data_IF_815661945429
#
_entry.id   IF_815661945429
#
_cell.length_a   1.000
_cell.length_b   1.000
_cell.length_c   1.000
_cell.angle_alpha   90.00
_cell.angle_beta   90.00
_cell.angle_gamma   90.00
#
_symmetry.space_group_name_H-M   'P 1'
#
loop_
_entity.id
_entity.type
_entity.pdbx_description
1 polymer ?
#
# COMPACT_ATOMS: atom_id res chain seq x y z
N UNK A 1 21.16 32.31 18.39
CA UNK A 1 20.01 31.61 17.52
C UNK A 1 20.43 30.43 16.81
N UNK A 2 21.69 30.43 16.96
CA UNK A 2 22.06 29.02 15.71
C UNK A 2 21.85 27.76 16.56
N UNK A 3 21.61 27.42 17.78
CA UNK A 3 20.80 26.39 18.65
C UNK A 3 19.32 25.95 18.00
N UNK A 4 18.76 26.96 17.89
CA UNK A 4 16.80 26.98 17.69
C UNK A 4 17.15 26.59 16.18
N UNK A 5 17.99 26.92 14.77
CA UNK A 5 17.83 27.05 14.18
C UNK A 5 17.89 25.25 13.26
N UNK A 6 19.16 25.04 13.62
CA UNK A 6 19.54 23.54 13.78
C UNK A 6 18.60 22.17 14.90
N UNK A 7 17.90 22.91 15.23
CA UNK A 7 16.65 21.68 15.96
C UNK A 7 15.45 21.94 15.06
N UNK A 8 15.51 23.13 14.43
CA UNK A 8 14.12 23.25 13.04
C UNK A 8 14.84 22.30 11.90
N UNK A 9 15.90 22.69 11.87
CA UNK A 9 16.71 21.63 10.56
C UNK A 9 16.15 20.65 10.46
N UNK A 10 17.07 20.02 11.92
CA UNK A 10 16.20 18.59 12.46
C UNK A 10 15.06 18.09 12.02
N UNK A 11 13.96 18.62 12.93
CA UNK A 11 12.53 18.01 12.58
C UNK A 11 11.99 18.24 11.07
N UNK A 12 12.79 19.19 10.27
CA UNK A 12 12.39 19.41 8.86
C UNK A 12 13.29 18.14 7.79
N UNK A 13 14.14 17.56 8.25
CA UNK A 13 14.80 16.38 8.02
C UNK A 13 13.89 15.32 8.26
N UNK A 14 13.64 15.40 9.68
CA UNK A 14 12.45 13.94 10.24
C UNK A 14 10.96 13.87 8.96
N UNK A 15 10.98 15.05 9.46
CA UNK A 15 9.42 15.58 8.89
C UNK A 15 9.82 15.23 7.33
N UNK A 16 10.85 15.32 6.26
CA UNK A 16 11.04 14.99 5.16
C UNK A 16 10.82 13.42 4.88
N UNK A 17 12.14 12.34 5.99
CA UNK A 17 12.03 11.28 5.72
C UNK A 17 11.34 10.50 6.56
N UNK A 18 10.45 10.51 7.08
CA UNK A 18 9.91 9.64 8.06
C UNK A 18 8.67 9.21 7.09
N UNK A 19 7.83 9.83 6.26
CA UNK A 19 6.52 9.50 5.13
C UNK A 19 7.89 8.26 3.87
N UNK A 20 8.72 8.68 3.40
CA UNK A 20 9.60 7.82 2.77
C UNK A 20 10.42 6.33 3.35
N UNK A 21 10.57 6.58 4.59
CA UNK A 21 10.86 5.62 5.11
C UNK A 21 9.57 4.54 5.92
N UNK A 22 9.16 4.74 6.16
CA UNK A 22 7.47 4.63 6.09
C UNK A 22 6.53 3.25 5.17
N UNK A 23 7.25 4.05 3.95
CA UNK A 23 6.50 3.14 3.02
C UNK A 23 7.66 2.42 2.64
N UNK A 24 8.97 2.79 2.66
CA UNK A 24 9.85 1.72 2.29
C UNK A 24 10.29 0.54 3.50
N UNK A 25 9.55 0.59 4.65
CA UNK A 25 9.33 -0.50 5.25
C UNK A 25 8.80 -1.27 5.30
N UNK A 26 6.88 -1.04 4.81
CA UNK A 26 6.48 -1.93 4.61
C UNK A 26 6.10 -3.13 3.49
N UNK A 27 7.47 -2.62 2.53
CA UNK A 27 8.39 -3.62 2.06
C UNK A 27 8.74 -4.98 2.50
N UNK A 28 8.98 -4.54 3.49
CA UNK A 28 9.85 -5.87 4.43
C UNK A 28 8.92 -7.28 4.77
N UNK A 29 8.60 -7.62 3.83
CA UNK A 29 8.08 -9.06 4.43
C UNK A 29 8.48 -10.30 5.40
N UNK A 30 8.05 -10.74 5.89
CA UNK A 30 9.00 -11.49 6.59
C UNK A 30 8.19 -12.95 7.32
N UNK A 31 8.65 -14.23 7.34
CA UNK A 31 7.98 -15.18 7.56
C UNK A 31 7.55 -15.46 9.14
N UNK A 32 8.39 -14.79 9.93
CA UNK A 32 8.21 -15.32 11.25
C UNK A 32 7.12 -13.66 12.13
N UNK A 33 6.67 -14.35 12.91
CA UNK A 33 5.18 -13.21 13.19
C UNK A 33 6.11 -12.23 14.20
N UNK A 34 7.30 -12.60 15.23
CA UNK A 34 8.04 -11.67 15.77
C UNK A 34 8.24 -10.26 15.25
N UNK A 35 9.17 -10.71 13.40
CA UNK A 35 9.55 -9.70 12.63
C UNK A 35 8.24 -9.13 12.28
N UNK A 36 6.82 -9.25 11.92
CA UNK A 36 6.20 -8.64 11.38
C UNK A 36 5.66 -7.80 12.27
N UNK A 37 5.36 -7.84 13.77
CA UNK A 37 5.12 -7.26 15.07
C UNK A 37 6.03 -6.08 15.21
N UNK A 38 7.35 -6.35 15.12
CA UNK A 38 8.76 -5.45 15.42
C UNK A 38 8.53 -4.04 13.66
N UNK A 39 8.09 -4.69 12.66
CA UNK A 39 8.24 -3.99 11.49
C UNK A 39 6.78 -3.02 11.76
N UNK A 40 5.94 -3.68 12.38
CA UNK A 40 4.55 -2.57 12.37
C UNK A 40 4.75 -1.76 13.34
N UNK A 41 5.28 -2.05 14.57
CA UNK A 41 5.55 -1.22 15.52
C UNK A 41 6.25 -0.08 15.27
N UNK A 42 7.69 -0.52 14.35
CA UNK A 42 8.42 0.68 13.78
C UNK A 42 8.01 1.46 12.69
N UNK A 43 6.94 1.11 12.07
CA UNK A 43 5.90 1.55 10.66
C UNK A 43 5.26 2.39 11.71
N UNK A 44 4.48 2.43 12.51
CA UNK A 44 3.76 2.94 13.51
C UNK A 44 4.02 4.62 13.77
N UNK A 45 5.17 4.33 14.14
CA UNK A 45 6.43 4.70 15.01
C UNK A 45 6.17 6.08 13.75
N UNK A 46 7.11 5.57 12.98
CA UNK A 46 7.30 6.95 11.80
C UNK A 46 5.84 7.56 11.19
N UNK A 47 5.35 6.66 11.10
CA UNK A 47 3.63 7.34 11.01
C UNK A 47 3.29 8.11 11.49
N UNK A 48 3.37 7.89 13.17
CA UNK A 48 2.93 9.11 14.45
C UNK A 48 4.10 10.46 14.15
N UNK A 49 5.03 10.30 14.14
CA UNK A 49 6.43 11.17 14.12
C UNK A 49 6.27 11.91 12.82
N UNK A 50 5.64 11.44 11.63
CA UNK A 50 5.32 12.34 10.62
C UNK A 50 4.22 13.45 11.21
N UNK A 51 3.06 12.62 11.79
CA UNK A 51 1.55 13.17 11.93
C UNK A 51 1.75 14.38 13.16
N UNK A 52 2.86 13.90 14.01
CA UNK A 52 2.86 14.98 15.46
C UNK A 52 3.70 16.10 15.08
N UNK A 53 4.65 15.73 13.95
CA UNK A 53 5.84 16.98 13.49
C UNK A 53 5.00 18.05 12.41
N UNK A 54 4.54 17.35 11.43
CA UNK A 54 3.40 18.12 10.52
C UNK A 54 2.33 18.75 10.94
N UNK A 55 1.90 18.03 12.02
CA UNK A 55 0.60 18.97 13.31
C UNK A 55 1.16 20.23 14.04
N UNK A 56 2.45 19.99 14.44
CA UNK A 56 2.98 20.81 14.83
C UNK A 56 3.33 22.16 14.11
N UNK A 57 3.81 21.82 13.09
CA UNK A 57 3.94 23.47 11.86
C UNK A 57 3.12 23.95 11.67
N UNK A 58 1.91 23.44 11.34
CA UNK A 58 0.62 24.13 10.58
C UNK A 58 0.09 24.56 12.01
N UNK A 59 0.22 24.10 13.30
CA UNK A 59 0.08 25.11 14.96
C UNK A 59 0.71 26.18 14.92
N UNK A 60 1.80 26.49 14.49
CA UNK A 60 3.07 27.58 14.50
C UNK A 60 2.79 27.98 13.23
N UNK A 61 2.08 29.58 13.11
CA UNK A 61 1.97 30.25 12.20
C UNK A 61 2.85 31.00 11.38
N UNK A 62 3.21 31.42 12.13
CA UNK A 62 4.90 32.32 11.99
C UNK A 62 6.08 31.87 11.25
N UNK A 63 5.82 30.52 11.25
CA UNK A 63 6.59 29.40 10.05
C UNK A 63 6.91 29.53 8.68
N UNK A 64 8.16 29.80 8.03
CA UNK A 64 7.82 30.40 6.55
C UNK A 64 7.31 29.33 6.01
N UNK A 65 6.77 29.54 4.81
CA UNK A 65 5.47 28.94 4.01
C UNK A 65 5.98 27.65 2.99
N UNK A 66 7.59 27.71 2.90
CA UNK A 66 8.27 26.10 3.39
C UNK A 66 7.96 25.10 4.15
N UNK A 67 8.23 25.47 5.17
CA UNK A 67 8.37 24.66 6.61
C UNK A 67 6.55 23.62 6.52
N UNK A 68 5.87 24.62 6.35
CA UNK A 68 4.24 23.95 6.15
C UNK A 68 4.59 22.74 4.88
N UNK A 69 4.52 23.62 3.97
CA UNK A 69 4.86 22.23 2.62
C UNK A 69 5.75 21.11 2.86
N UNK A 70 6.33 21.54 3.39
CA UNK A 70 7.40 20.13 4.28
C UNK A 70 6.81 19.50 5.39
N UNK A 71 5.83 19.83 6.09
CA UNK A 71 4.60 19.29 7.12
C UNK A 71 3.29 18.47 6.36
N UNK A 72 3.05 19.43 5.58
CA UNK A 72 1.78 18.76 4.58
C UNK A 72 2.28 17.18 3.59
N UNK A 73 3.99 17.47 3.21
CA UNK A 73 4.40 16.72 2.65
C UNK A 73 4.44 15.64 2.96
N UNK A 74 4.90 15.32 4.92
CA UNK A 74 4.69 14.41 5.67
C UNK A 74 3.25 13.73 6.10
N UNK A 75 2.66 14.65 6.55
CA UNK A 75 1.70 13.94 7.03
C UNK A 75 0.59 13.28 5.43
N UNK A 76 1.07 13.77 3.83
CA UNK A 76 0.32 12.82 2.89
C UNK A 76 1.11 11.32 3.25
N UNK A 77 2.50 11.43 2.84
CA UNK A 77 3.21 10.29 3.15
C UNK A 77 2.79 9.33 4.38
N UNK A 78 2.80 9.54 5.43
CA UNK A 78 2.42 9.37 6.45
C UNK A 78 0.79 8.35 6.23
N UNK A 79 0.22 9.34 5.67
CA UNK A 79 -1.50 8.42 5.18
C UNK A 79 -0.87 7.51 4.28
N UNK A 80 -0.25 7.87 3.11
CA UNK A 80 -0.32 6.78 2.42
C UNK A 80 0.03 5.68 2.73
N UNK A 81 1.41 5.57 3.71
CA UNK A 81 1.95 4.53 4.18
C UNK A 81 1.27 3.86 5.83
N UNK A 82 0.36 4.73 6.19
CA UNK A 82 -0.83 4.33 6.67
C UNK A 82 -1.80 3.19 5.67
N UNK A 83 -1.99 3.23 5.11
CA UNK A 83 -3.29 3.45 3.94
C UNK A 83 -2.62 1.52 3.47
N UNK A 84 -1.58 2.05 2.90
CA UNK A 84 -0.70 1.19 2.63
C UNK A 84 -0.38 -0.42 3.60
N UNK A 85 -0.57 0.08 4.83
CA UNK A 85 0.14 -1.76 5.69
C UNK A 85 -1.25 -1.81 6.46
N UNK A 86 -2.28 -0.95 6.92
CA UNK A 86 -3.35 -1.10 7.49
C UNK A 86 -4.25 -1.72 6.79
N UNK A 87 -4.51 -0.72 5.60
CA UNK A 87 -5.31 -0.78 4.48
C UNK A 87 -5.43 -0.70 2.84
N UNK A 88 -4.22 -2.01 2.95
CA UNK A 88 -3.94 -2.24 1.48
C UNK A 88 -5.46 -2.65 0.70
N UNK A 89 -6.73 -2.77 1.14
CA UNK A 89 -7.53 -3.48 0.05
C UNK A 89 -8.53 -2.15 0.07
N UNK A 90 -8.20 -1.12 0.30
CA UNK A 90 -9.68 -0.03 0.53
C UNK A 90 -10.35 -0.01 -1.18
N UNK A 91 -10.97 -1.34 -0.94
CA UNK A 91 -11.62 -0.96 -2.53
C UNK A 91 -13.52 -0.28 -1.60
N UNK A 92 -13.27 0.22 -0.55
CA UNK A 92 -14.84 1.03 0.12
C UNK A 92 -14.84 2.69 -0.49
N UNK A 93 -13.99 3.04 -1.23
CA UNK A 93 -13.97 3.85 -2.29
C UNK A 93 -14.51 4.06 -3.20
N UNK A 94 -14.32 2.40 -4.35
CA UNK A 94 -14.95 2.60 -5.20
C UNK A 94 -16.46 2.06 -5.31
N UNK A 95 -17.30 2.04 -4.30
CA UNK A 95 -18.55 2.06 -4.16
C UNK A 95 -18.94 3.77 -4.33
N UNK A 96 -18.34 4.35 -3.20
CA UNK A 96 -18.81 5.80 -2.66
C UNK A 96 -18.50 6.70 -4.29
N UNK A 97 -16.81 6.40 -4.99
CA UNK A 97 -16.67 7.24 -5.98
C UNK A 97 -17.50 6.94 -7.10
N UNK A 98 -17.96 5.86 -7.63
CA UNK A 98 -18.81 5.14 -8.26
C UNK A 98 -20.34 5.95 -8.81
N UNK A 99 -20.74 6.15 -6.80
CA UNK A 99 -21.82 7.00 -6.98
C UNK A 99 -21.46 8.49 -7.16
N UNK A 100 -20.44 8.90 -7.09
CA UNK A 100 -20.01 10.73 -7.54
C UNK A 100 -19.66 10.45 -9.47
N UNK A 101 -19.43 9.24 -9.48
CA UNK A 101 -19.65 9.48 -11.28
C UNK A 101 -18.07 9.36 -12.32
N UNK A 102 -16.84 9.69 -11.18
CA UNK A 102 -15.75 9.26 -11.42
C UNK A 102 -15.49 8.05 -12.06
N UNK A 103 -16.13 7.96 -13.24
CA UNK A 103 -15.15 6.35 -14.14
C UNK A 103 -13.98 7.04 -14.45
N UNK A 104 -12.63 6.40 -14.21
CA UNK A 104 -11.49 6.57 -15.02
C UNK A 104 -10.19 5.75 -13.90
N UNK A 105 -10.66 5.60 -12.55
CA UNK A 105 -9.00 5.06 -11.66
C UNK A 105 -9.37 3.25 -11.99
N UNK A 106 -9.21 3.02 -12.84
CA UNK A 106 -9.11 0.97 -13.23
C UNK A 106 -7.31 0.83 -13.39
N UNK A 107 -7.26 0.47 -11.91
CA UNK A 107 -6.12 -0.34 -11.65
C UNK A 107 -5.04 -0.25 -12.95
N UNK A 108 -4.17 0.05 -13.47
CA UNK A 108 -3.42 -0.05 -13.93
C UNK A 108 -2.16 -1.16 -13.32
N UNK A 109 -2.24 -2.23 -13.41
CA UNK A 109 -1.52 -4.01 -12.88
C UNK A 109 -0.52 -2.95 -13.60
N UNK A 110 0.66 -2.59 -13.08
CA UNK A 110 2.17 -2.66 -13.68
C UNK A 110 2.68 -4.21 -13.08
N UNK A 111 2.63 -5.09 -14.21
CA UNK A 111 3.50 -6.10 -14.31
C UNK A 111 4.19 -5.78 -15.69
N UNK A 112 4.59 -5.33 -15.59
CA UNK A 112 5.78 -5.96 -16.61
C UNK A 112 6.33 -7.27 -16.64
N UNK A 113 6.51 -8.10 -17.39
CA UNK A 113 6.51 -9.25 -17.57
C UNK A 113 6.49 -10.19 -18.64
N UNK A 114 7.64 -9.59 -19.85
CA UNK A 114 7.96 -10.99 -20.63
C UNK A 114 7.29 -11.35 -21.82
N UNK A 115 7.44 -10.86 -22.63
CA UNK A 115 7.94 -11.72 -24.29
C UNK A 115 6.58 -12.43 -24.69
N UNK A 116 5.98 -11.53 -25.89
CA UNK A 116 6.29 -12.80 -27.31
C UNK A 116 5.50 -13.96 -27.84
N UNK A 117 4.87 -13.64 -28.65
CA UNK A 117 4.43 -14.97 -29.01
C UNK A 117 2.48 -14.54 -28.91
N UNK A 118 1.79 -14.92 -30.23
CA UNK A 118 1.90 -14.91 -31.49
C UNK A 118 0.62 -14.23 -32.18
N UNK A 119 0.16 -14.72 -33.52
CA UNK A 119 -0.61 -14.16 -34.35
C UNK A 119 -2.07 -14.66 -34.18
N UNK A 120 -2.81 -13.06 -34.83
CA UNK A 120 -4.38 -13.44 -34.67
C UNK A 120 -4.88 -14.47 -35.69
N UNK A 121 -6.20 -15.17 -35.17
CA UNK A 121 -7.20 -15.43 -35.70
C UNK A 121 -8.39 -14.92 -34.93
N UNK A 122 -9.66 -13.93 -35.64
CA UNK A 122 -10.66 -13.78 -35.38
C UNK A 122 -11.21 -15.43 -34.98
N UNK A 123 -12.43 -15.05 -34.18
CA UNK A 123 -13.60 -14.91 -33.87
C UNK A 123 -14.20 -14.74 -33.10
N UNK A 124 -15.53 -14.61 -33.35
CA UNK A 124 -16.78 -13.79 -32.83
C UNK A 124 -17.54 -14.34 -31.29
N UNK A 125 -17.80 -13.82 -30.16
CA UNK A 125 -18.52 -14.41 -29.04
C UNK A 125 -18.71 -14.03 -27.98
N UNK A 126 -19.38 -12.73 -27.61
CA UNK A 126 -20.02 -12.42 -26.13
C UNK A 126 -19.73 -13.68 -24.93
N UNK A 127 -19.92 -13.10 -23.82
CA UNK A 127 -20.33 -14.15 -22.64
C UNK A 127 -19.75 -14.26 -21.59
N UNK A 128 -18.59 -14.46 -21.09
CA UNK A 128 -17.99 -14.48 -20.06
C UNK A 128 -16.40 -13.18 -19.62
N UNK A 129 -17.39 -12.57 -18.39
CA UNK A 129 -16.13 -11.62 -18.16
C UNK A 129 -15.10 -12.35 -17.59
N UNK A 130 -13.66 -11.83 -16.84
CA UNK A 130 -12.38 -12.53 -16.30
C UNK A 130 -12.50 -13.71 -15.38
N UNK A 131 -12.88 -14.64 -15.66
CA UNK A 131 -12.92 -15.59 -14.55
C UNK A 131 -11.48 -15.95 -13.96
N UNK A 132 -11.86 -14.95 -12.57
CA UNK A 132 -10.30 -14.55 -12.18
C UNK A 132 -10.58 -15.84 -11.69
N UNK A 133 -9.75 -16.84 -12.25
CA UNK A 133 -9.52 -18.62 -10.56
C UNK A 133 -8.09 -17.95 -9.84
N UNK A 134 -9.01 -17.92 -8.38
CA UNK A 134 -8.38 -17.80 -7.08
C UNK A 134 -7.61 -19.31 -6.71
N UNK A 135 -6.71 -19.11 -7.84
CA UNK A 135 -5.27 -20.32 -7.16
C UNK A 135 -4.95 -20.20 -6.10
N UNK A 136 -5.87 -20.68 -5.20
CA UNK A 136 -5.55 -20.94 -3.61
C UNK A 136 -4.33 -21.83 -3.83
N UNK A 137 -3.10 -21.82 -3.82
CA UNK A 137 -1.95 -22.80 -3.08
C UNK A 137 -1.81 -23.41 -2.38
N UNK A 138 -2.30 -24.75 -2.19
CA UNK A 138 -2.01 -25.34 -0.45
C UNK A 138 -2.89 -26.55 -0.49
N UNK A 139 -3.42 -27.50 -0.65
CA UNK A 139 -4.10 -28.53 -0.60
C UNK A 139 -3.74 -29.71 -1.52
N UNK A 140 -2.90 -31.17 -1.00
CA UNK A 140 -2.53 -31.67 -1.33
C UNK A 140 -3.31 -32.70 -2.70
N UNK A 141 -2.85 -32.71 -4.08
CA UNK A 141 -3.20 -33.84 -5.03
C UNK A 141 -3.26 -34.82 -4.45
N UNK A 142 -4.28 -35.82 -3.43
CA UNK A 142 -4.21 -36.98 -3.24
C UNK A 142 -4.42 -37.61 -4.59
N UNK A 143 -3.59 -38.23 -5.28
CA UNK A 143 -3.47 -39.22 -6.20
C UNK A 143 -3.88 -40.59 -5.56
N UNK A 144 -4.18 -41.14 -4.79
CA UNK A 144 -5.18 -41.97 -4.29
C UNK A 144 -6.50 -42.68 -4.64
N UNK A 145 -6.63 -43.28 -6.03
CA UNK A 145 -7.64 -43.64 -6.58
C UNK A 145 -8.21 -45.32 -6.01
N UNK A 146 -8.53 -45.16 -5.06
CA UNK A 146 -9.59 -46.09 -3.92
C UNK A 146 -10.81 -45.39 -3.78
N UNK A 147 -11.83 -45.29 -4.34
CA UNK A 147 -12.83 -45.13 -4.22
C UNK A 147 -13.79 -46.31 -4.25
N UNK A 148 -14.20 -46.69 -3.09
CA UNK A 148 -14.41 -47.91 -2.57
C UNK A 148 -15.51 -49.01 -3.50
N UNK A 149 -15.40 -50.59 -3.59
CA UNK A 149 -15.90 -51.41 -4.28
C UNK A 149 -16.99 -51.79 -3.32
N UNK A 150 -18.02 -52.11 -3.85
CA UNK A 150 -19.59 -52.70 -3.44
C UNK A 150 -20.55 -52.14 -2.94
N UNK A 151 -21.73 -52.09 -3.49
CA UNK A 151 -22.98 -52.56 -3.17
C UNK A 151 -23.61 -52.89 -3.94
N UNK A 152 -24.63 -54.18 -4.32
CA UNK A 152 -25.39 -54.60 -4.68
C UNK A 152 -26.39 -54.10 -6.09
#
# INVERSE_FOLDING_TARGET
MESLAIIVAILMLIAFLAGPIAIALTGLRSKSLILNIIRKILHGFFVAMSLWVGLMFFSNPDLPFIVHLIGLYGLVMGYIASRREYFPDVKILSPLLARVGIKGFSQRKITGGSDQSESGTLDSGSQYGPVIKWRRNGRSEGNDGHGPGGQH
#
